data_IF_081230630723
#
_entry.id   IF_081230630723
#
_cell.length_a   1.000
_cell.length_b   1.000
_cell.length_c   1.000
_cell.angle_alpha   90.00
_cell.angle_beta   90.00
_cell.angle_gamma   90.00
#
_symmetry.space_group_name_H-M   'P 1'
#
loop_
_entity.id
_entity.type
_entity.pdbx_description
1 polymer ?
#
# COMPACT_ATOMS: atom_id res chain seq x y z
N UNK A 1 4.39 -27.08 8.66
CA UNK A 1 3.77 -25.99 7.04
C UNK A 1 4.75 -25.99 6.71
N UNK A 2 4.21 -26.14 5.21
CA UNK A 2 5.12 -25.96 4.22
C UNK A 2 4.89 -24.47 3.41
N UNK A 3 5.72 -23.31 3.53
CA UNK A 3 5.60 -22.14 2.91
C UNK A 3 5.98 -22.27 1.97
N UNK A 4 5.40 -21.40 0.65
CA UNK A 4 6.00 -20.95 -0.47
C UNK A 4 6.03 -19.62 -0.74
N UNK A 5 7.28 -18.87 -1.71
CA UNK A 5 7.57 -18.05 -1.84
C UNK A 5 7.74 -17.50 -2.96
N UNK A 6 6.93 -17.37 -4.10
CA UNK A 6 7.05 -16.92 -5.52
C UNK A 6 8.21 -15.43 -5.64
N UNK A 7 8.84 -15.46 -6.49
CA UNK A 7 9.05 -14.09 -7.26
C UNK A 7 7.76 -13.48 -7.58
N UNK A 8 8.08 -12.33 -7.36
CA UNK A 8 6.71 -11.23 -8.18
C UNK A 8 6.95 -11.28 -9.03
N UNK A 9 5.76 -10.91 -10.16
CA UNK A 9 5.66 -11.15 -11.72
C UNK A 9 5.11 -9.75 -12.29
N UNK A 10 4.12 -9.36 -11.53
CA UNK A 10 3.16 -7.84 -11.67
C UNK A 10 4.74 -6.72 -12.07
N UNK A 11 4.09 -6.37 -12.74
CA UNK A 11 5.11 -5.30 -13.69
C UNK A 11 5.31 -4.41 -12.70
N UNK A 12 6.71 -3.73 -12.47
CA UNK A 12 7.30 -2.57 -11.51
C UNK A 12 7.04 -3.56 -10.03
N UNK A 13 6.56 -4.58 -9.57
CA UNK A 13 6.99 -5.20 -8.53
C UNK A 13 8.37 -5.91 -8.15
N UNK A 14 8.52 -5.15 -7.18
CA UNK A 14 10.30 -5.87 -6.71
C UNK A 14 10.33 -6.42 -5.67
N UNK A 15 9.47 -5.57 -4.22
CA UNK A 15 9.17 -6.32 -2.77
C UNK A 15 9.14 -7.87 -3.49
N UNK A 16 9.11 -8.60 -1.88
CA UNK A 16 8.86 -9.94 -2.18
C UNK A 16 8.37 -10.65 -0.58
N UNK A 17 7.38 -11.68 -0.96
CA UNK A 17 6.87 -12.28 0.41
C UNK A 17 7.30 -12.38 1.80
N UNK A 18 8.57 -12.77 2.15
CA UNK A 18 9.47 -13.42 2.85
C UNK A 18 10.67 -12.61 2.60
N UNK A 19 11.50 -11.41 3.68
CA UNK A 19 12.79 -11.65 3.94
C UNK A 19 13.60 -12.51 4.41
N UNK A 20 14.95 -12.86 3.96
CA UNK A 20 15.74 -14.01 4.82
C UNK A 20 15.58 -14.01 6.28
N UNK A 21 15.68 -12.63 7.22
CA UNK A 21 15.30 -13.17 8.45
C UNK A 21 13.82 -13.23 8.75
N UNK A 22 12.82 -12.95 7.83
CA UNK A 22 11.74 -13.75 8.52
C UNK A 22 11.60 -15.33 8.20
N UNK A 23 12.20 -15.82 6.76
CA UNK A 23 12.61 -17.14 7.02
C UNK A 23 12.84 -17.77 7.84
N UNK A 24 14.13 -17.37 8.52
CA UNK A 24 14.78 -17.89 9.67
C UNK A 24 13.98 -18.14 10.88
N UNK A 25 13.12 -16.79 10.82
CA UNK A 25 12.21 -16.87 11.67
C UNK A 25 11.44 -18.27 11.76
N UNK A 26 10.38 -18.52 10.75
CA UNK A 26 9.34 -19.37 10.48
C UNK A 26 10.19 -20.44 10.15
N UNK A 27 11.30 -20.91 10.44
CA UNK A 27 12.57 -22.04 10.23
C UNK A 27 12.67 -22.26 11.10
N UNK A 28 13.09 -21.26 12.29
CA UNK A 28 12.69 -21.38 13.99
C UNK A 28 11.96 -21.98 14.49
N UNK A 29 10.50 -22.07 14.13
CA UNK A 29 9.15 -22.60 14.50
C UNK A 29 8.93 -23.88 13.82
N UNK A 30 10.17 -24.20 13.37
CA UNK A 30 9.35 -25.68 13.07
C UNK A 30 9.01 -25.49 11.79
N UNK A 31 8.82 -24.80 11.04
CA UNK A 31 8.10 -24.93 9.51
C UNK A 31 9.37 -24.76 7.93
N UNK A 32 8.78 -25.39 7.32
CA UNK A 32 9.96 -25.12 6.09
C UNK A 32 9.48 -24.09 5.03
N UNK A 33 10.64 -23.54 4.49
CA UNK A 33 10.70 -22.51 3.45
C UNK A 33 10.60 -22.95 1.85
N UNK A 34 9.71 -22.67 1.13
CA UNK A 34 10.84 -22.92 -0.52
C UNK A 34 10.07 -21.49 -1.03
N UNK A 35 11.71 -20.75 -1.72
CA UNK A 35 11.55 -19.22 -2.58
C UNK A 35 12.18 -19.75 -3.54
N UNK A 36 11.73 -19.26 -4.94
CA UNK A 36 11.65 -19.00 -5.71
C UNK A 36 13.19 -18.55 -6.32
N UNK A 37 13.80 -19.16 -7.08
CA UNK A 37 15.19 -18.44 -7.34
C UNK A 37 14.51 -17.07 -7.89
N UNK A 38 16.13 -15.76 -7.33
CA UNK A 38 15.76 -14.62 -7.86
C UNK A 38 14.51 -13.99 -7.18
N UNK A 39 13.66 -14.32 -6.27
CA UNK A 39 12.95 -13.77 -5.66
C UNK A 39 13.20 -12.60 -4.91
N UNK A 40 13.63 -12.70 -4.15
CA UNK A 40 14.81 -11.66 -2.89
C UNK A 40 15.75 -10.41 -4.08
N UNK A 41 15.75 -10.41 -5.36
CA UNK A 41 17.01 -9.44 -5.88
C UNK A 41 16.66 -8.09 -6.07
N UNK A 42 15.32 -7.99 -5.83
CA UNK A 42 14.45 -6.67 -5.79
C UNK A 42 15.13 -6.08 -4.53
N UNK A 43 15.10 -6.46 -3.37
CA UNK A 43 15.25 -6.05 -2.22
C UNK A 43 17.28 -5.99 -2.03
N UNK A 44 18.07 -6.88 -2.67
CA UNK A 44 19.13 -7.10 -2.61
C UNK A 44 19.61 -8.22 -1.51
N UNK A 45 18.68 -9.09 -1.72
CA UNK A 45 19.04 -10.48 -1.53
C UNK A 45 18.99 -11.63 -2.19
N UNK A 46 20.51 -12.31 -2.19
CA UNK A 46 20.63 -13.69 -2.98
C UNK A 46 19.61 -14.88 -2.38
N UNK A 47 20.04 -16.01 -3.79
CA UNK A 47 19.85 -17.25 -3.25
C UNK A 47 20.34 -17.91 -1.72
N UNK A 48 21.66 -17.15 -2.17
CA UNK A 48 22.34 -18.16 -1.37
C UNK A 48 21.90 -17.35 0.63
N UNK A 49 21.23 -16.32 0.36
CA UNK A 49 20.88 -15.15 1.66
C UNK A 49 19.86 -15.95 2.08
N UNK A 50 19.04 -16.65 1.11
CA UNK A 50 17.36 -17.24 1.49
C UNK A 50 17.73 -19.04 2.28
N UNK A 51 18.63 -19.71 1.39
CA UNK A 51 19.83 -20.96 2.02
C UNK A 51 20.06 -20.85 3.24
N UNK A 52 21.23 -19.59 3.79
CA UNK A 52 21.63 -19.31 4.76
C UNK A 52 20.69 -19.20 5.88
N UNK A 53 19.57 -19.15 5.25
CA UNK A 53 18.05 -18.58 6.30
C UNK A 53 17.40 -19.87 6.65
N UNK A 54 17.79 -21.09 6.07
CA UNK A 54 17.31 -22.50 6.43
C UNK A 54 15.84 -22.24 5.22
N UNK A 55 16.19 -21.94 3.92
CA UNK A 55 14.98 -22.00 2.66
C UNK A 55 15.06 -23.19 1.54
N UNK A 56 15.30 -23.40 0.94
CA UNK A 56 15.00 -24.73 0.01
C UNK A 56 14.76 -23.71 -1.07
N UNK A 57 15.62 -22.96 -2.05
CA UNK A 57 15.63 -22.80 -2.97
C UNK A 57 14.91 -23.28 -4.46
N UNK A 58 14.36 -23.05 -5.18
CA UNK A 58 12.82 -23.69 -6.50
C UNK A 58 13.76 -22.85 -7.44
N UNK A 59 13.49 -23.71 -8.40
CA UNK A 59 13.94 -23.10 -9.72
C UNK A 59 12.39 -22.02 -10.46
N UNK A 60 11.60 -22.31 -9.91
CA UNK A 60 9.93 -22.18 -10.74
C UNK A 60 8.94 -21.35 -9.97
N UNK A 61 7.78 -20.71 -10.39
CA UNK A 61 6.80 -20.70 -9.58
C UNK A 61 5.77 -21.92 -9.42
N UNK A 62 5.83 -22.48 -10.07
CA UNK A 62 5.00 -23.63 -10.54
C UNK A 62 5.44 -24.81 -9.08
N UNK A 63 6.59 -25.04 -9.17
CA UNK A 63 7.31 -25.61 -8.57
C UNK A 63 6.79 -25.04 -6.48
N UNK A 64 6.89 -23.79 -6.79
CA UNK A 64 6.33 -23.07 -5.54
C UNK A 64 4.62 -23.46 -4.94
N UNK A 65 4.07 -23.44 -5.85
CA UNK A 65 2.86 -23.80 -6.32
C UNK A 65 2.51 -24.93 -5.51
N UNK A 66 2.52 -25.47 -6.43
CA UNK A 66 2.40 -27.42 -5.91
C UNK A 66 2.89 -27.80 -4.67
N UNK A 67 3.79 -27.45 -4.58
CA UNK A 67 4.52 -27.90 -3.04
C UNK A 67 3.77 -27.13 -1.53
N UNK A 68 3.59 -25.99 -1.95
CA UNK A 68 3.17 -25.25 -0.65
C UNK A 68 1.91 -25.41 -0.15
N UNK A 69 2.03 -25.15 0.86
CA UNK A 69 0.48 -25.39 1.86
C UNK A 69 -0.31 -24.10 1.90
N UNK A 70 1.01 -22.98 2.53
CA UNK A 70 0.66 -21.62 2.41
C UNK A 70 1.66 -20.94 1.56
N UNK A 71 0.75 -19.97 0.31
CA UNK A 71 1.65 -18.98 -0.27
C UNK A 71 1.60 -17.51 0.16
N UNK A 72 3.12 -17.30 0.24
CA UNK A 72 2.84 -15.38 0.56
C UNK A 72 3.78 -15.18 -0.03
N UNK A 73 2.67 -13.83 -0.55
CA UNK A 73 3.63 -12.87 -1.94
C UNK A 73 3.09 -11.40 -1.14
N UNK A 74 3.01 -10.43 -1.61
CA UNK A 74 3.08 -9.25 -1.95
C UNK A 74 1.71 -8.80 -2.48
N UNK A 75 1.84 -8.81 -3.91
CA UNK A 75 1.13 -8.38 -4.50
C UNK A 75 0.01 -9.87 -5.00
N UNK A 76 -1.41 -9.21 -5.91
CA UNK A 76 -2.43 -9.79 -5.88
C UNK A 76 -1.81 -11.28 -6.99
N UNK A 77 -2.08 -12.44 -7.45
CA UNK A 77 -1.90 -13.35 -7.93
C UNK A 77 -2.15 -13.25 -9.30
N UNK A 78 -1.36 -12.79 -10.45
CA UNK A 78 -1.49 -12.76 -11.52
C UNK A 78 -2.44 -14.01 -12.36
N UNK A 79 -2.51 -13.68 -13.66
CA UNK A 79 -3.58 -15.02 -14.49
C UNK A 79 -2.73 -16.28 -14.35
N UNK A 80 -1.53 -16.26 -14.44
CA UNK A 80 -0.59 -17.34 -14.17
C UNK A 80 -0.34 -18.31 -13.15
N UNK A 81 -0.47 -17.10 -11.89
CA UNK A 81 -0.22 -17.83 -11.03
C UNK A 81 -1.64 -18.20 -10.44
N UNK A 82 -2.47 -17.70 -10.66
CA UNK A 82 -4.07 -18.07 -9.73
C UNK A 82 -4.41 -19.43 -10.66
N UNK A 83 -3.72 -20.10 -11.55
CA UNK A 83 -4.00 -21.05 -12.82
C UNK A 83 -3.06 -22.27 -11.66
N UNK A 84 -2.25 -22.07 -10.66
CA UNK A 84 -1.63 -22.71 -10.04
C UNK A 84 -1.98 -23.17 -8.74
N UNK A 85 -2.93 -22.28 -8.52
CA UNK A 85 -3.57 -22.60 -7.15
C UNK A 85 -4.48 -23.76 -7.27
N UNK A 86 -4.51 -24.24 -5.37
CA UNK A 86 -5.54 -25.40 -5.58
C UNK A 86 -5.99 -25.40 -4.67
N UNK A 87 -7.45 -26.22 -4.26
CA UNK A 87 -8.09 -26.28 -2.99
C UNK A 87 -7.64 -26.58 -1.87
N UNK A 88 -8.23 -25.45 -1.01
CA UNK A 88 -7.14 -26.06 0.53
C UNK A 88 -6.50 -25.16 0.80
N UNK A 89 -5.27 -24.57 -0.37
CA UNK A 89 -4.04 -23.97 -0.20
C UNK A 89 -4.33 -22.72 0.48
N UNK A 90 -3.42 -22.26 0.85
CA UNK A 90 -3.32 -20.90 1.99
C UNK A 90 -2.70 -19.74 0.98
N UNK A 91 -3.32 -18.29 0.73
CA UNK A 91 -2.88 -17.30 0.05
C UNK A 91 -2.67 -16.51 0.68
N UNK A 92 -1.86 -15.96 1.16
CA UNK A 92 -1.54 -15.13 1.96
C UNK A 92 -1.01 -13.33 1.41
N UNK A 93 -1.70 -12.65 0.97
CA UNK A 93 -1.20 -10.97 0.12
C UNK A 93 -2.32 -10.10 0.15
N UNK A 94 -1.86 -9.53 -0.39
CA UNK A 94 -2.56 -8.53 -0.70
C UNK A 94 -3.53 -8.66 -1.99
N UNK A 95 -4.92 -8.79 -1.89
CA UNK A 95 -5.98 -9.23 -2.99
C UNK A 95 -6.60 -7.99 -4.21
N UNK A 96 -7.20 -7.11 -3.63
CA UNK A 96 -7.61 -5.58 -4.07
C UNK A 96 -8.65 -6.36 -5.29
N UNK A 97 -9.48 -7.10 -4.67
CA UNK A 97 -10.35 -8.16 -5.37
C UNK A 97 -11.93 -6.83 -6.23
N UNK A 98 -12.11 -5.70 -5.21
CA UNK A 98 -13.46 -5.52 -5.91
C UNK A 98 -13.27 -4.62 -7.04
N UNK A 99 -11.66 -3.98 -7.74
CA UNK A 99 -11.67 -3.68 -8.72
C UNK A 99 -11.56 -4.90 -9.93
N UNK A 100 -11.08 -5.73 -9.43
CA UNK A 100 -11.14 -7.10 -10.57
C UNK A 100 -11.88 -8.38 -10.32
N UNK A 101 -12.99 -8.17 -11.07
CA UNK A 101 -14.07 -9.46 -11.06
C UNK A 101 -13.23 -10.99 -11.63
N UNK A 102 -12.39 -11.41 -12.51
CA UNK A 102 -11.37 -12.08 -13.05
C UNK A 102 -10.89 -12.72 -12.01
N UNK A 103 -10.15 -11.99 -11.35
CA UNK A 103 -9.54 -12.49 -10.20
C UNK A 103 -10.91 -12.73 -8.90
N UNK A 104 -11.49 -12.22 -8.99
CA UNK A 104 -12.29 -12.85 -7.63
C UNK A 104 -12.43 -14.16 -8.46
N UNK A 105 -13.32 -14.23 -9.96
CA UNK A 105 -13.83 -15.68 -10.53
C UNK A 105 -12.63 -17.15 -10.21
N UNK A 106 -11.62 -16.44 -10.70
CA UNK A 106 -10.29 -17.47 -10.88
C UNK A 106 -10.24 -17.70 -9.39
N UNK A 107 -9.90 -17.16 -8.37
CA UNK A 107 -10.15 -17.70 -7.12
C UNK A 107 -11.04 -18.42 -6.30
N UNK A 108 -12.47 -18.20 -6.29
CA UNK A 108 -13.46 -18.77 -6.18
C UNK A 108 -13.22 -20.19 -6.64
N UNK A 109 -13.43 -20.32 -8.08
CA UNK A 109 -12.77 -21.21 -8.64
C UNK A 109 -11.55 -22.11 -8.21
N UNK A 110 -10.51 -21.57 -7.52
CA UNK A 110 -9.49 -22.49 -7.18
C UNK A 110 -9.74 -22.94 -6.22
N UNK A 111 -11.10 -23.14 -5.17
CA UNK A 111 -10.73 -23.47 -3.83
C UNK A 111 -9.83 -23.23 -2.64
N UNK A 112 -9.19 -22.04 -3.06
CA UNK A 112 -7.96 -21.98 -2.31
C UNK A 112 -8.53 -20.62 -0.79
N UNK A 113 -7.85 -20.71 0.51
CA UNK A 113 -8.09 -20.08 1.18
C UNK A 113 -7.43 -18.48 0.76
N UNK A 114 -8.05 -17.61 0.62
CA UNK A 114 -7.39 -16.23 0.09
C UNK A 114 -7.71 -15.64 1.35
N UNK A 115 -6.83 -15.10 1.97
CA UNK A 115 -6.85 -14.24 3.28
C UNK A 115 -6.12 -12.75 2.89
N UNK A 116 -6.59 -11.95 2.39
CA UNK A 116 -6.11 -10.23 2.25
C UNK A 116 -5.44 -9.37 3.42
N UNK A 117 -4.37 -9.21 3.22
CA UNK A 117 -3.74 -7.99 4.00
C UNK A 117 -4.25 -6.66 3.99
N UNK A 118 -5.40 -6.38 3.43
CA UNK A 118 -5.74 -4.89 2.85
C UNK A 118 -7.32 -4.87 4.05
N UNK A 119 -7.49 -6.21 4.63
CA UNK A 119 -8.52 -6.39 5.53
C UNK A 119 -8.61 -6.87 6.78
N UNK A 120 -7.36 -6.93 6.85
CA UNK A 120 -7.04 -7.69 8.29
C UNK A 120 -6.96 -6.24 9.01
N UNK A 121 -7.70 -6.10 9.99
CA UNK A 121 -8.09 -5.08 11.25
C UNK A 121 -7.21 -5.58 12.51
N UNK A 122 -7.72 -4.29 13.98
CA UNK A 122 -6.46 -4.16 14.85
C UNK A 122 -7.52 -3.98 15.45
N UNK A 123 -7.55 -4.10 17.16
CA UNK A 123 -8.24 -3.84 18.20
C UNK A 123 -7.93 -2.64 18.39
N UNK A 124 -6.35 -1.85 18.57
CA UNK A 124 -6.30 -0.77 18.29
C UNK A 124 -6.93 -0.05 16.97
N UNK A 125 -7.77 -0.35 16.42
CA UNK A 125 -8.74 0.07 15.23
C UNK A 125 -7.16 -0.14 13.74
N UNK A 126 -7.79 0.63 12.78
CA UNK A 126 -7.34 0.65 11.63
C UNK A 126 -6.67 -1.09 10.77
N UNK A 127 -6.34 -0.63 9.77
CA UNK A 127 -5.43 -1.93 8.85
C UNK A 127 -4.03 -2.18 9.26
N UNK A 128 -3.53 -3.09 10.14
CA UNK A 128 -2.06 -3.36 10.15
C UNK A 128 -1.28 -3.32 9.70
N UNK A 129 -1.88 -4.33 8.15
CA UNK A 129 -1.45 -4.71 7.54
C UNK A 129 -0.94 -3.79 6.12
N UNK A 130 -2.18 -2.60 5.90
CA UNK A 130 -2.26 -1.91 5.50
C UNK A 130 -1.14 -0.49 5.59
N UNK A 131 -1.05 -0.44 6.70
CA UNK A 131 -0.64 0.84 7.32
C UNK A 131 1.15 1.34 6.62
N UNK A 132 1.84 -0.05 6.52
CA UNK A 132 3.11 0.15 6.40
C UNK A 132 3.47 0.72 5.42
N UNK A 133 2.55 0.29 4.12
CA UNK A 133 2.54 0.57 2.86
C UNK A 133 1.54 1.79 2.62
N UNK A 134 0.87 2.58 3.19
CA UNK A 134 0.60 3.81 3.81
C UNK A 134 1.64 4.34 4.32
N UNK A 135 2.87 3.87 4.86
CA UNK A 135 3.57 5.30 5.91
C UNK A 135 5.06 5.37 4.78
N UNK A 136 4.99 3.86 3.87
CA UNK A 136 6.00 4.46 2.80
C UNK A 136 5.57 5.19 1.73
N UNK A 137 3.84 4.97 1.48
CA UNK A 137 3.98 6.07 0.23
C UNK A 137 3.70 7.82 0.66
N UNK A 138 3.62 7.62 2.36
CA UNK A 138 3.47 9.11 2.94
C UNK A 138 5.41 10.35 2.80
N UNK A 139 6.36 9.03 3.12
CA UNK A 139 7.78 9.77 3.33
C UNK A 139 7.92 9.44 2.02
N UNK A 140 7.24 8.81 1.16
CA UNK A 140 8.08 9.17 -0.65
C UNK A 140 7.09 10.04 -1.46
N UNK A 141 6.24 10.74 -0.89
CA UNK A 141 5.45 11.80 -2.02
C UNK A 141 6.11 12.85 -1.66
N UNK A 142 6.75 13.04 -0.54
CA UNK A 142 7.58 14.01 -0.32
C UNK A 142 8.95 14.25 -1.09
N UNK A 143 9.31 12.80 -1.18
CA UNK A 143 10.66 12.73 -1.92
C UNK A 143 10.35 12.69 -3.67
N UNK A 144 9.19 12.19 -4.06
CA UNK A 144 8.90 12.14 -4.90
C UNK A 144 8.11 14.33 -5.78
N UNK A 145 7.63 14.36 -5.01
CA UNK A 145 7.16 15.94 -4.81
C UNK A 145 8.26 16.52 -4.96
N UNK A 146 9.18 16.53 -4.25
CA UNK A 146 10.33 17.45 -4.38
C UNK A 146 11.30 17.03 -5.96
N UNK A 147 11.56 16.32 -6.34
CA UNK A 147 12.06 15.91 -7.88
C UNK A 147 11.04 16.36 -8.93
N UNK A 148 9.99 16.15 -8.61
CA UNK A 148 8.87 16.88 -9.58
C UNK A 148 8.89 18.13 -9.57
N UNK A 149 9.32 18.89 -8.51
CA UNK A 149 9.72 20.58 -8.64
C UNK A 149 10.78 20.88 -9.04
N UNK A 150 11.70 19.94 -9.38
CA UNK A 150 13.09 20.34 -10.30
C UNK A 150 12.48 20.73 -11.63
N UNK A 151 13.28 21.97 -12.06
CA UNK A 151 12.90 22.36 -13.76
C UNK A 151 13.03 20.98 -14.59
N UNK A 152 14.04 20.50 -14.90
CA UNK A 152 14.37 19.29 -15.43
C UNK A 152 13.25 18.49 -15.52
N UNK A 153 12.57 18.36 -14.42
CA UNK A 153 10.68 17.29 -14.22
C UNK A 153 9.32 17.88 -14.72
N UNK A 154 10.25 19.44 -14.96
CA UNK A 154 8.65 19.94 -15.36
C UNK A 154 8.53 21.09 -14.23
N UNK A 155 9.01 20.94 -13.02
CA UNK A 155 8.58 21.55 -11.76
C UNK A 155 8.99 23.65 -12.49
N UNK A 156 8.64 23.69 -11.36
CA UNK A 156 8.92 25.79 -10.98
C UNK A 156 10.86 26.04 -10.91
N UNK A 157 10.99 24.85 -10.14
CA UNK A 157 12.62 24.86 -10.04
C UNK A 157 12.68 25.37 -8.64
N UNK A 158 11.96 24.56 -7.50
CA UNK A 158 12.01 25.41 -6.13
C UNK A 158 12.67 24.31 -5.41
N UNK A 159 13.37 24.62 -4.35
CA UNK A 159 13.62 23.62 -3.53
C UNK A 159 12.99 23.67 -2.19
N UNK A 160 12.60 22.27 -1.04
CA UNK A 160 12.08 22.39 -0.29
C UNK A 160 12.21 23.02 0.88
N UNK A 161 13.39 23.34 1.34
CA UNK A 161 13.95 23.61 2.68
C UNK A 161 14.39 25.23 2.24
N UNK A 162 14.10 25.54 1.45
CA UNK A 162 14.94 27.24 0.60
C UNK A 162 16.41 26.74 0.85
N UNK A 163 17.22 28.04 1.28
CA UNK A 163 18.33 28.71 1.54
C UNK A 163 18.26 29.93 2.16
N UNK A 164 19.68 30.13 3.30
CA UNK A 164 19.36 31.28 3.69
C UNK A 164 19.15 32.65 2.54
N UNK A 165 17.83 33.13 3.05
CA UNK A 165 17.39 34.48 2.24
C UNK A 165 16.53 34.04 1.08
N UNK A 166 16.12 32.96 1.28
CA UNK A 166 15.50 32.13 0.22
C UNK A 166 14.01 31.67 1.06
N UNK A 167 12.94 32.02 0.89
CA UNK A 167 12.00 31.22 1.33
C UNK A 167 11.22 29.91 1.05
N UNK A 168 11.30 28.50 1.79
CA UNK A 168 10.85 27.32 2.00
C UNK A 168 9.62 27.25 0.83
N UNK A 169 9.41 26.43 0.12
CA UNK A 169 8.40 25.77 -0.36
C UNK A 169 7.15 25.54 0.57
N UNK A 170 6.44 26.04 0.22
CA UNK A 170 4.97 25.39 0.97
C UNK A 170 4.22 24.12 0.33
N UNK A 171 4.16 23.48 1.22
CA UNK A 171 3.55 21.69 1.32
C UNK A 171 2.40 21.63 2.11
N UNK A 172 1.24 21.72 0.91
CA UNK A 172 -0.18 21.51 1.42
C UNK A 172 -0.54 19.99 1.22
N UNK A 173 -0.93 18.81 2.38
CA UNK A 173 -1.26 17.84 2.55
C UNK A 173 -2.59 17.53 2.75
N UNK A 174 -3.34 17.31 2.10
CA UNK A 174 -4.92 16.80 1.81
C UNK A 174 -5.19 15.77 3.01
N UNK A 175 -5.31 15.51 3.93
CA UNK A 175 -5.48 14.32 5.07
C UNK A 175 -4.33 14.01 6.22
N UNK A 176 -4.87 13.74 7.53
CA UNK A 176 -4.01 13.55 8.36
C UNK A 176 -4.11 12.39 8.68
N UNK A 177 -4.66 11.12 8.15
CA UNK A 177 -4.15 9.92 8.07
C UNK A 177 -3.07 9.10 8.33
N UNK A 178 -2.66 8.33 7.73
CA UNK A 178 -0.99 7.55 7.83
C UNK A 178 -0.22 8.17 6.77
N UNK A 179 -1.00 8.10 5.69
CA UNK A 179 -0.41 8.53 4.68
C UNK A 179 -0.10 9.91 4.81
N UNK A 180 -1.02 10.97 4.85
CA UNK A 180 -0.44 12.58 5.48
C UNK A 180 0.53 13.04 6.59
N UNK A 181 0.26 12.27 8.07
CA UNK A 181 1.18 12.17 9.14
C UNK A 181 2.52 11.87 8.45
N UNK A 182 2.81 10.42 7.81
CA UNK A 182 3.99 10.38 8.05
C UNK A 182 4.48 11.26 6.41
N UNK A 183 3.96 12.23 5.76
CA UNK A 183 4.58 12.76 4.75
C UNK A 183 4.67 14.28 5.27
N UNK A 184 3.82 14.57 6.43
CA UNK A 184 4.18 15.65 7.21
C UNK A 184 5.42 15.46 7.93
N UNK A 185 5.48 14.81 8.61
CA UNK A 185 7.15 14.40 9.05
C UNK A 185 7.93 14.71 8.04
N UNK A 186 8.23 13.72 7.40
CA UNK A 186 9.05 14.13 6.21
C UNK A 186 9.17 15.83 5.62
N UNK A 187 8.07 16.22 5.40
CA UNK A 187 8.45 17.61 4.56
C UNK A 187 8.51 18.61 5.78
N UNK A 188 8.37 18.29 6.77
CA UNK A 188 9.07 19.07 8.06
C UNK A 188 10.47 19.18 8.66
N UNK A 189 10.93 17.61 7.97
CA UNK A 189 12.47 17.40 8.50
C UNK A 189 13.29 17.80 6.87
N UNK A 190 12.78 18.58 5.98
CA UNK A 190 13.16 18.77 4.86
C UNK A 190 13.18 20.37 4.75
N UNK A 191 12.61 20.85 6.00
CA UNK A 191 12.77 22.62 6.30
C UNK A 191 11.80 23.04 5.22
N UNK A 192 10.81 22.38 4.49
CA UNK A 192 9.49 22.92 3.84
C UNK A 192 8.29 23.80 5.01
N UNK A 193 7.51 25.07 4.53
CA UNK A 193 6.23 24.97 4.83
C UNK A 193 5.07 24.20 4.55
N UNK A 194 4.90 23.20 6.04
CA UNK A 194 3.71 22.54 6.00
C UNK A 194 2.20 22.96 6.77
N UNK A 195 1.38 22.92 5.53
CA UNK A 195 0.13 22.93 5.98
C UNK A 195 -0.73 21.31 5.87
N UNK A 196 -1.09 20.58 7.16
CA UNK A 196 -2.19 19.65 6.71
C UNK A 196 -3.34 20.13 7.24
N UNK A 197 -4.67 19.54 6.58
CA UNK A 197 -6.10 20.26 5.90
C UNK A 197 -6.62 18.30 5.88
N UNK A 198 -7.59 18.16 6.88
CA UNK A 198 -8.27 17.41 7.34
C UNK A 198 -9.57 17.52 8.18
N UNK A 199 -10.66 16.81 7.68
CA UNK A 199 -11.81 16.89 8.36
C UNK A 199 -12.34 16.61 10.06
N UNK A 200 -11.04 15.35 10.41
CA UNK A 200 -10.95 14.72 12.01
C UNK A 200 -10.46 15.75 12.75
N UNK A 201 -10.94 16.73 13.72
CA UNK A 201 -10.18 17.42 14.52
C UNK A 201 -9.25 16.32 15.55
N UNK A 202 -9.41 15.35 15.89
CA UNK A 202 -8.84 14.52 16.68
C UNK A 202 -7.59 14.01 15.77
N UNK A 203 -7.39 13.97 14.42
CA UNK A 203 -6.47 13.72 13.78
C UNK A 203 -5.51 14.87 12.99
N UNK A 204 -6.08 16.02 13.51
CA UNK A 204 -5.27 17.36 13.46
C UNK A 204 -5.02 17.49 14.44
N UNK A 205 -5.56 17.27 15.58
CA UNK A 205 -4.82 17.07 17.21
C UNK A 205 -3.45 16.58 17.47
N UNK A 206 -3.78 15.20 17.32
CA UNK A 206 -3.16 14.22 17.15
C UNK A 206 -1.27 14.67 16.38
N UNK A 207 -1.77 15.14 14.97
CA UNK A 207 -0.31 16.03 14.52
C UNK A 207 0.10 16.58 15.13
N UNK A 208 -0.96 17.91 15.47
CA UNK A 208 -0.32 19.23 16.75
C UNK A 208 0.61 18.67 17.55
N UNK A 209 0.18 17.54 18.30
CA UNK A 209 1.12 17.20 19.45
C UNK A 209 1.98 16.29 19.30
N UNK A 210 1.98 15.93 17.77
CA UNK A 210 3.56 14.79 17.79
C UNK A 210 4.65 15.75 16.82
N UNK A 211 4.11 17.66 16.13
CA UNK A 211 5.14 18.19 15.61
C UNK A 211 4.85 19.29 15.92
N UNK A 212 4.24 20.13 16.77
CA UNK A 212 4.02 21.44 17.15
C UNK A 212 3.83 22.61 16.23
N UNK A 213 4.34 23.40 16.06
CA UNK A 213 4.10 24.81 15.88
C UNK A 213 4.68 24.62 14.29
N UNK A 214 5.65 23.81 13.99
CA UNK A 214 6.44 23.41 12.64
C UNK A 214 5.19 22.85 11.90
N UNK A 215 4.06 22.39 11.97
CA UNK A 215 3.29 22.19 11.46
C UNK A 215 1.52 23.09 11.27
N UNK A 216 1.14 23.58 9.92
CA UNK A 216 0.04 24.24 10.12
C UNK A 216 -1.43 23.58 10.22
N UNK A 217 -2.02 23.26 10.83
CA UNK A 217 -3.28 22.47 10.72
C UNK A 217 -4.89 23.32 10.76
N UNK A 218 -5.26 22.34 9.33
CA UNK A 218 -6.98 23.65 9.22
C UNK A 218 -7.55 22.81 9.05
N UNK A 219 -8.81 22.84 9.22
CA UNK A 219 -10.08 22.26 9.15
C UNK A 219 -10.23 22.36 7.46
N UNK A 220 -10.94 21.24 7.41
CA UNK A 220 -10.89 20.98 5.76
C UNK A 220 -12.84 21.43 5.25
N UNK A 221 -12.47 22.38 4.77
CA UNK A 221 -14.25 22.80 4.23
C UNK A 221 -13.35 23.64 2.52
N UNK A 222 -14.52 23.97 1.57
CA UNK A 222 -13.86 24.21 0.37
C UNK A 222 -13.31 25.68 0.76
N UNK A 223 -13.14 26.49 1.50
CA UNK A 223 -12.86 27.61 1.28
C UNK A 223 -11.28 27.16 2.00
N UNK A 224 -10.98 26.92 3.02
CA UNK A 224 -9.69 26.32 3.53
C UNK A 224 -9.04 25.55 2.65
N UNK A 225 -9.65 24.74 1.79
CA UNK A 225 -9.09 23.64 1.01
C UNK A 225 -8.25 24.63 -0.55
N UNK A 226 -9.41 25.18 -1.21
CA UNK A 226 -8.89 26.51 -1.82
C UNK A 226 -7.88 27.43 -1.55
N UNK A 227 -7.84 27.56 -0.64
CA UNK A 227 -7.09 28.90 -0.40
C UNK A 227 -5.98 28.33 -0.13
N UNK A 228 -5.46 27.10 0.55
CA UNK A 228 -4.32 26.48 0.40
C UNK A 228 -3.91 26.36 -0.45
N UNK A 229 -4.89 25.62 -1.25
CA UNK A 229 -4.36 24.52 -2.93
C UNK A 229 -3.31 25.88 -3.42
N UNK A 230 -4.13 27.11 -3.74
CA UNK A 230 -4.01 27.68 -4.46
C UNK A 230 -2.21 28.71 -4.21
N UNK A 231 -1.95 28.19 -3.13
CA UNK A 231 -0.59 28.56 -2.50
C UNK A 231 0.31 27.70 -2.34
N UNK A 232 0.11 26.68 -2.89
CA UNK A 232 0.83 25.68 -2.68
C UNK A 232 1.98 25.56 -3.59
N UNK A 233 3.33 25.32 -3.32
CA UNK A 233 4.01 24.59 -4.28
C UNK A 233 3.94 23.16 -4.74
N UNK A 234 3.86 22.26 -3.53
CA UNK A 234 3.53 20.78 -3.99
C UNK A 234 2.31 20.89 -2.75
N UNK A 235 1.29 20.61 -3.75
CA UNK A 235 -0.14 19.30 -2.82
C UNK A 235 0.29 17.88 -2.63
N UNK A 236 0.40 17.42 -1.76
CA UNK A 236 -0.01 15.87 -1.62
C UNK A 236 -1.22 15.29 -1.04
N UNK A 237 -1.64 14.57 -1.55
CA UNK A 237 -3.06 14.10 -1.68
C UNK A 237 -2.83 12.91 -0.76
N UNK A 238 -3.28 12.29 0.44
CA UNK A 238 -3.83 10.86 0.87
C UNK A 238 -4.66 10.87 1.62
N UNK A 239 -6.12 11.05 0.83
CA UNK A 239 -7.14 10.81 1.61
C UNK A 239 -7.90 9.58 1.34
N UNK A 240 -8.33 8.81 2.07
CA UNK A 240 -8.76 7.79 2.20
C UNK A 240 -9.96 7.32 2.51
N UNK A 241 -10.85 7.14 2.11
CA UNK A 241 -12.11 6.91 2.66
C UNK A 241 -12.08 5.06 2.14
N UNK A 242 -12.35 4.22 3.68
CA UNK A 242 -12.50 2.64 3.52
C UNK A 242 -13.69 2.56 2.90
N UNK A 243 -13.87 1.30 1.70
CA UNK A 243 -14.41 0.96 0.55
C UNK A 243 -15.31 2.43 0.11
N UNK A 244 -14.19 3.68 -0.67
CA UNK A 244 -14.86 3.90 -1.46
C UNK A 244 -14.52 4.99 -1.95
N UNK A 245 -14.89 6.21 -3.46
CA UNK A 245 -13.74 6.62 -3.66
C UNK A 245 -13.20 7.81 -3.22
N UNK A 246 -12.20 7.81 -3.26
CA UNK A 246 -11.67 9.35 -2.96
C UNK A 246 -12.18 11.07 -3.42
N UNK A 247 -12.85 11.56 -2.43
CA UNK A 247 -13.25 12.75 -2.56
C UNK A 247 -12.64 13.64 -3.63
N UNK A 248 -13.45 14.83 -4.56
CA UNK A 248 -12.19 15.20 -5.71
C UNK A 248 -12.33 16.43 -4.39
N UNK A 249 -11.57 16.82 -4.32
CA UNK A 249 -10.59 18.11 -3.57
C UNK A 249 -10.25 19.19 -4.30
N UNK A 250 -9.73 19.00 -5.44
CA UNK A 250 -8.92 19.50 -6.00
C UNK A 250 -9.51 19.69 -7.28
N UNK A 251 -10.54 20.71 -7.76
CA UNK A 251 -11.21 21.02 -8.99
C UNK A 251 -10.18 21.24 -9.89
N UNK A 252 -10.26 21.41 -11.15
CA UNK A 252 -10.18 21.74 -12.47
C UNK A 252 -9.75 23.12 -12.82
N UNK A 253 -11.33 24.07 -11.92
CA UNK A 253 -10.98 25.50 -12.25
C UNK A 253 -9.97 25.90 -11.16
N UNK A 254 -9.23 25.17 -10.02
CA UNK A 254 -7.94 25.13 -9.22
C UNK A 254 -7.10 25.04 -9.81
N UNK A 255 -6.71 24.41 -10.50
CA UNK A 255 -5.62 23.63 -11.22
C UNK A 255 -5.29 25.01 -12.00
N UNK A 256 -6.55 25.78 -12.52
CA UNK A 256 -6.15 26.61 -13.72
C UNK A 256 -5.65 28.26 -12.80
N UNK A 257 -5.98 28.10 -11.43
CA UNK A 257 -5.56 29.11 -10.76
C UNK A 257 -4.05 28.81 -9.79
N UNK A 258 -3.39 27.41 -9.94
CA UNK A 258 -2.37 27.07 -9.03
C UNK A 258 -0.96 28.20 -9.93
N UNK A 259 0.01 27.77 -9.14
CA UNK A 259 1.21 28.36 -9.71
C UNK A 259 1.40 27.20 -10.57
N UNK A 260 2.33 27.73 -11.94
CA UNK A 260 2.78 27.05 -12.91
C UNK A 260 3.69 26.49 -12.38
N UNK A 261 4.35 25.21 -12.78
CA UNK A 261 5.28 24.00 -12.16
C UNK A 261 4.94 23.77 -11.11
N UNK A 262 3.61 24.25 -10.23
CA UNK A 262 3.40 23.61 -8.85
C UNK A 262 2.95 22.01 -9.11
N UNK A 263 3.02 20.87 -8.13
CA UNK A 263 3.34 19.92 -8.05
C UNK A 263 2.00 19.38 -7.75
N UNK A 264 1.21 18.31 -8.10
CA UNK A 264 0.42 17.61 -7.29
C UNK A 264 0.49 16.13 -6.97
N UNK A 265 1.22 15.58 -5.88
CA UNK A 265 1.27 13.83 -5.97
C UNK A 265 0.11 13.67 -5.39
N UNK A 266 -0.89 12.49 -6.00
CA UNK A 266 -2.11 12.10 -5.44
C UNK A 266 -1.86 10.77 -5.33
N UNK A 267 -1.79 10.40 -3.82
CA UNK A 267 -1.20 8.98 -3.03
C UNK A 267 -2.61 8.28 -3.22
N UNK A 268 -3.83 8.95 -2.92
CA UNK A 268 -5.27 8.52 -3.59
C UNK A 268 -5.69 7.99 -4.62
N UNK A 269 -4.88 8.08 -5.72
CA UNK A 269 -4.66 7.24 -6.93
C UNK A 269 -5.60 6.15 -7.28
N UNK A 270 -5.26 5.32 -6.05
CA UNK A 270 -5.54 3.88 -6.03
C UNK A 270 -7.18 3.52 -6.06
N UNK A 271 -7.71 5.03 -5.66
CA UNK A 271 -9.54 4.89 -5.25
C UNK A 271 -9.70 6.10 -5.89
N UNK A 272 -8.64 5.78 -7.09
CA UNK A 272 -9.85 7.08 -8.36
C UNK A 272 -8.67 8.83 -8.51
N UNK A 273 -8.50 8.72 -7.15
CA UNK A 273 -7.52 10.45 -6.98
C UNK A 273 -8.57 11.30 -6.06
N UNK A 274 -7.64 12.18 -5.33
CA UNK A 274 -8.37 13.34 -5.25
C UNK A 274 -8.65 14.75 -5.49
N UNK A 275 -8.07 15.02 -7.23
CA UNK A 275 -8.03 16.02 -8.05
C UNK A 275 -9.13 15.61 -9.05
N UNK A 276 -9.26 16.22 -9.96
CA UNK A 276 -10.51 15.80 -10.93
C UNK A 276 -9.78 16.02 -12.10
N UNK A 277 -8.39 16.75 -12.23
CA UNK A 277 -7.24 16.01 -13.26
C UNK A 277 -7.27 14.65 -13.19
N UNK A 278 -6.46 13.89 -11.87
CA UNK A 278 -5.84 12.78 -11.24
C UNK A 278 -6.47 11.52 -12.28
N UNK A 279 -5.43 10.63 -13.05
CA UNK A 279 -5.62 9.34 -13.85
C UNK A 279 -4.26 8.66 -13.52
N UNK A 280 -4.16 7.35 -13.09
CA UNK A 280 -3.14 6.76 -12.40
C UNK A 280 -1.76 6.62 -13.81
N UNK A 281 -0.82 6.66 -13.18
CA UNK A 281 0.36 6.53 -13.41
C UNK A 281 1.03 5.56 -13.18
N UNK A 282 2.24 4.89 -14.10
CA UNK A 282 3.32 4.05 -13.90
C UNK A 282 4.57 4.87 -13.77
N UNK A 283 5.65 3.57 -13.02
CA UNK A 283 6.87 3.98 -12.57
C UNK A 283 7.77 4.47 -14.06
N UNK A 284 7.49 3.83 -15.06
CA UNK A 284 8.04 4.22 -16.34
C UNK A 284 7.60 5.31 -16.94
N UNK A 285 6.53 5.83 -16.66
CA UNK A 285 6.08 7.02 -17.04
C UNK A 285 5.07 7.98 -15.81
N UNK A 286 5.93 8.39 -14.66
CA UNK A 286 5.60 8.90 -13.58
C UNK A 286 4.50 9.94 -13.48
N UNK A 287 4.70 11.05 -14.39
CA UNK A 287 4.13 12.32 -14.35
C UNK A 287 3.54 12.68 -15.75
N UNK A 288 2.91 13.79 -15.89
CA UNK A 288 2.10 14.64 -16.51
C UNK A 288 1.75 16.18 -16.49
N UNK A 289 1.53 16.62 -17.41
CA UNK A 289 1.04 18.19 -16.71
C UNK A 289 -0.24 18.21 -17.22
N UNK A 290 -1.22 19.15 -16.12
CA UNK A 290 -2.23 19.68 -16.96
C UNK A 290 -2.54 21.05 -16.36
N UNK A 291 -2.21 21.98 -17.24
CA UNK A 291 -2.79 23.29 -17.36
C UNK A 291 -1.34 24.17 -16.50
N UNK A 292 -0.56 23.56 -16.74
CA UNK A 292 0.78 23.97 -16.09
C UNK A 292 1.11 22.97 -14.64
N UNK A 293 0.23 22.41 -13.93
CA UNK A 293 0.26 21.95 -13.13
C UNK A 293 1.15 20.66 -13.30
N UNK A 294 2.41 20.28 -13.17
CA UNK A 294 3.05 18.75 -13.02
C UNK A 294 2.30 17.78 -11.66
N UNK A 295 1.30 16.37 -12.49
CA UNK A 295 0.89 15.69 -11.75
C UNK A 295 1.83 13.99 -11.45
N UNK A 296 1.65 13.63 -10.56
CA UNK A 296 2.41 12.47 -9.98
C UNK A 296 1.33 11.51 -9.98
N UNK A 297 1.14 10.53 -9.92
CA UNK A 297 -0.15 9.71 -9.97
C UNK A 297 0.27 8.14 -10.09
N UNK A 298 0.93 8.18 -9.66
CA UNK A 298 2.10 6.58 -9.72
C UNK A 298 1.08 5.29 -8.83
N UNK A 299 0.70 4.41 -9.30
CA UNK A 299 -0.08 3.30 -8.59
C UNK A 299 0.71 2.66 -8.07
N UNK A 300 0.42 2.30 -6.69
CA UNK A 300 1.91 1.42 -6.36
C UNK A 300 2.92 2.35 -6.00
N UNK A 301 2.93 3.27 -5.35
CA UNK A 301 4.19 4.43 -4.84
C UNK A 301 5.11 2.83 -4.11
N UNK A 302 4.89 2.64 -3.29
CA UNK A 302 5.86 1.64 -2.47
C UNK A 302 6.64 0.82 -3.25
N UNK A 303 6.25 0.02 -4.29
CA UNK A 303 7.03 -0.46 -5.13
C UNK A 303 7.95 0.08 -5.73
N UNK A 304 8.52 1.18 -5.70
CA UNK A 304 9.82 2.08 -6.21
C UNK A 304 10.34 2.29 -4.96
N UNK A 305 10.79 1.46 -4.27
CA UNK A 305 11.46 1.30 -2.91
C UNK A 305 11.27 -0.02 -2.13
N UNK A 306 11.27 -1.20 -2.89
CA UNK A 306 11.25 -2.19 -2.25
C UNK A 306 12.30 -3.07 -1.21
N UNK A 307 13.08 -2.30 -0.76
CA UNK A 307 13.91 -2.92 0.25
C UNK A 307 13.35 -2.30 1.41
N UNK A 308 12.66 -1.03 1.53
CA UNK A 308 12.07 -0.28 2.43
C UNK A 308 10.47 -0.74 2.64
N UNK A 309 10.10 -0.97 1.68
CA UNK A 309 8.35 -1.61 1.70
C UNK A 309 8.64 -3.04 1.93
N UNK A 310 9.16 -3.86 1.35
CA UNK A 310 9.55 -5.16 1.76
C UNK A 310 9.88 -5.40 3.38
N UNK A 311 10.91 -4.85 4.31
CA UNK A 311 11.11 -5.05 5.25
C UNK A 311 10.42 -4.31 6.57
N UNK A 312 9.07 -3.10 5.73
CA UNK A 312 8.37 -2.76 6.73
C UNK A 312 7.03 -3.44 6.43
N UNK A 313 6.72 -4.34 5.57
CA UNK A 313 5.47 -5.37 5.21
C UNK A 313 6.01 -6.52 6.00
N UNK A 314 7.01 -6.68 6.16
CA UNK A 314 7.20 -8.16 6.28
C UNK A 314 7.49 -7.89 8.46
N UNK A 315 7.69 -6.92 8.80
CA UNK A 315 7.63 -6.84 10.23
C UNK A 315 6.66 -6.69 10.58
N UNK A 316 5.46 -6.48 9.68
CA UNK A 316 3.84 -6.42 10.15
C UNK A 316 3.17 -7.47 9.49
N UNK A 317 3.87 -8.47 8.89
CA UNK A 317 2.79 -9.76 8.14
C UNK A 317 3.06 -11.11 8.74
N UNK A 318 4.79 -11.13 9.47
CA UNK A 318 5.19 -12.12 9.85
C UNK A 318 4.37 -12.73 11.38
N UNK A 319 3.69 -11.72 12.39
CA UNK A 319 3.22 -12.74 13.42
C UNK A 319 1.70 -13.16 12.69
N UNK A 320 1.31 -12.91 11.92
CA UNK A 320 0.21 -13.61 11.79
C UNK A 320 0.34 -14.64 10.59
N UNK A 321 1.41 -14.71 9.86
CA UNK A 321 2.26 -15.78 9.14
C UNK A 321 2.38 -16.40 10.09
N UNK A 322 3.10 -16.87 10.73
CA UNK A 322 3.52 -17.68 12.06
C UNK A 322 2.04 -17.94 12.62
N UNK A 323 1.07 -17.51 13.01
CA UNK A 323 0.16 -17.86 13.76
C UNK A 323 -1.06 -18.73 12.44
N UNK A 324 -0.65 -18.54 11.26
CA UNK A 324 -1.53 -19.88 10.34
C UNK A 324 -0.66 -20.60 10.56
N UNK A 325 0.77 -20.50 9.97
CA UNK A 325 1.39 -21.74 9.76
C UNK A 325 1.64 -22.75 11.16
N UNK A 326 1.70 -22.21 12.58
CA UNK A 326 1.40 -23.27 13.35
C UNK A 326 -0.13 -23.92 13.88
N UNK A 327 -1.20 -22.68 13.62
CA UNK A 327 -2.45 -23.52 13.98
C UNK A 327 -3.19 -24.07 13.05
N UNK A 328 -2.99 -23.85 11.81
CA UNK A 328 -3.75 -24.10 10.68
C UNK A 328 -4.72 -22.77 10.60
N UNK A 329 -5.15 -22.35 9.40
CA UNK A 329 -5.44 -21.29 8.64
C UNK A 329 -7.39 -21.44 9.54
N UNK A 330 -7.94 -22.19 9.73
CA UNK A 330 -9.30 -21.66 10.56
C UNK A 330 -9.31 -22.01 12.01
N UNK A 331 -8.34 -22.23 12.90
CA UNK A 331 -8.08 -21.99 14.49
C UNK A 331 -7.37 -20.86 14.28
N UNK A 332 -6.54 -20.68 13.39
CA UNK A 332 -6.10 -18.70 13.30
C UNK A 332 -6.97 -17.92 13.63
N UNK A 333 -7.98 -18.34 12.71
CA UNK A 333 -9.15 -17.39 12.20
C UNK A 333 -9.82 -17.60 13.39
N UNK A 334 -10.03 -18.38 14.01
CA UNK A 334 -11.46 -18.54 15.03
C UNK A 334 -10.73 -17.74 16.29
N UNK A 335 -9.47 -18.07 16.58
CA UNK A 335 -9.05 -17.39 17.72
C UNK A 335 -9.02 -15.51 17.42
N UNK A 336 -8.83 -15.54 16.53
CA UNK A 336 -8.46 -14.02 16.11
C UNK A 336 -9.10 -13.19 15.34
N UNK A 337 -10.29 -12.23 15.83
CA UNK A 337 -11.38 -11.69 14.47
C UNK A 337 -10.83 -10.53 13.93
N UNK A 338 -9.57 -10.17 14.15
CA UNK A 338 -9.29 -8.97 13.67
C UNK A 338 -8.91 -9.87 11.97
N UNK A 339 -7.41 -10.76 12.36
CA UNK A 339 -6.91 -11.63 11.12
C UNK A 339 -8.18 -12.65 10.48
N UNK A 340 -9.53 -13.15 11.09
CA UNK A 340 -10.63 -13.58 10.49
C UNK A 340 -10.95 -12.09 9.37
N UNK A 341 -11.19 -11.06 9.95
CA UNK A 341 -11.49 -10.07 8.86
C UNK A 341 -10.88 -9.72 7.27
N UNK A 342 -9.87 -10.88 7.58
CA UNK A 342 -8.68 -10.86 6.12
C UNK A 342 -9.04 -12.40 5.20
N UNK A 343 -10.36 -12.74 5.74
CA UNK A 343 -10.53 -13.81 4.88
C UNK A 343 -11.72 -13.18 3.84
N UNK A 344 -10.98 -13.36 3.10
CA UNK A 344 -11.81 -12.77 1.85
C UNK A 344 -12.89 -13.83 0.44
N UNK A 345 -12.34 -15.20 0.67
CA UNK A 345 -11.98 -16.27 -0.28
C UNK A 345 -11.99 -17.51 0.75
N UNK A 346 -13.01 -18.53 0.46
CA UNK A 346 -12.57 -19.97 1.24
C UNK A 346 -13.93 -20.54 0.42
N UNK A 347 -13.07 -21.85 0.65
CA UNK A 347 -14.07 -22.99 -0.25
C UNK A 347 -15.27 -22.83 -1.18
N UNK A 348 -14.74 -21.59 -2.53
CA UNK A 348 -15.46 -21.76 -3.46
C UNK A 348 -16.13 -20.53 -2.96
N UNK A 349 -16.18 -20.24 -1.92
CA UNK A 349 -17.50 -18.85 -1.96
C UNK A 349 -16.52 -17.42 -1.27
N UNK A 350 -17.16 -16.16 -1.72
CA UNK A 350 -17.24 -15.11 -1.17
C UNK A 350 -17.31 -14.41 0.19
N UNK A 351 -16.32 -14.89 1.44
CA UNK A 351 -16.68 -14.58 2.47
C UNK A 351 -16.38 -12.86 3.21
N UNK A 352 -15.73 -12.17 1.80
CA UNK A 352 -16.14 -10.33 2.30
C UNK A 352 -16.80 -10.06 2.13
N UNK A 353 -18.05 -9.42 2.89
CA UNK A 353 -19.45 -8.99 2.38
C UNK A 353 -18.85 -7.53 0.90
N UNK A 354 -18.00 -6.71 1.21
CA UNK A 354 -17.55 -5.24 0.32
C UNK A 354 -17.59 -6.34 -1.10
N UNK A 355 -16.51 -6.73 -1.00
CA UNK A 355 -16.62 -7.81 -2.63
C UNK A 355 -17.57 -8.35 -3.13
N UNK A 356 -18.02 -9.22 -2.26
CA UNK A 356 -19.14 -9.74 -2.68
C UNK A 356 -20.61 -8.60 -3.33
N UNK A 357 -20.27 -7.41 -2.58
CA UNK A 357 -21.62 -6.08 -2.99
C UNK A 357 -21.12 -6.16 -4.36
N UNK A 358 -19.44 -5.44 -4.40
CA UNK A 358 -18.78 -4.95 -5.42
C UNK A 358 -19.09 -5.07 -6.78
N UNK A 359 -19.03 -6.92 -6.71
CA UNK A 359 -18.99 -7.86 -7.97
C UNK A 359 -20.42 -8.35 -8.34
N UNK A 360 -21.74 -8.07 -7.55
CA UNK A 360 -22.91 -8.71 -7.43
C UNK A 360 -22.56 -9.98 -7.22
N UNK A 361 -21.95 -10.82 -6.09
CA UNK A 361 -21.48 -12.20 -6.01
C UNK A 361 -22.12 -12.30 -4.54
N UNK A 362 -22.44 -13.27 -4.03
CA UNK A 362 -23.22 -14.83 -3.32
C UNK A 362 -22.45 -13.98 -2.18
N UNK A 363 -22.76 -13.73 -1.12
CA UNK A 363 -22.02 -13.57 0.34
C UNK A 363 -22.03 -14.55 1.13
N UNK A 364 -20.97 -15.18 1.62
CA UNK A 364 -21.18 -16.26 2.63
C UNK A 364 -20.23 -15.81 4.34
N UNK A 365 -20.70 -15.64 4.77
CA UNK A 365 -20.17 -15.14 6.30
C UNK A 365 -19.08 -16.09 6.83
N UNK A 366 -17.80 -15.41 7.37
CA UNK A 366 -16.52 -16.21 7.72
C UNK A 366 -17.01 -17.73 8.61
N UNK A 367 -17.66 -17.26 9.38
CA UNK A 367 -18.05 -18.21 10.73
C UNK A 367 -18.68 -19.53 9.79
N UNK A 368 -19.25 -19.28 8.75
CA UNK A 368 -20.03 -20.32 7.97
C UNK A 368 -18.80 -21.64 7.19
N UNK A 369 -17.90 -20.89 7.10
CA UNK A 369 -16.82 -21.67 6.59
C UNK A 369 -15.54 -22.10 7.52
N UNK A 370 -15.81 -21.42 8.77
CA UNK A 370 -15.10 -21.82 9.72
C UNK A 370 -15.60 -22.76 10.99
N UNK A 371 -16.68 -23.57 10.49
CA UNK A 371 -17.18 -24.03 10.87
C UNK A 371 -16.78 -25.81 11.41
#
# INVERSE_FOLDING_TARGET
>A
MKIGVPKEIKVHEYRVGLTPSSVREVVAHGHSVLVQTQAGTGIGATDADYERAGATIVGTAAEVFASAEMVIKVKEPQAVERRMLREGQVLFTYLHLAPDPDQARDLVDSGAICIAYETVTSAAGGLPLLAPMSEVAGRMSVQAGAHCLERAAGGMGILLGGVAGVTPARIVILGAGVVGRNAAQMAVGSGAQVVVIDKSIDALRHLDAMLGSRVITVYSNRDNVEREVLRADLVISGVLIPGAAAPKLVTREMLGRMKKGSVIVDVAIDQGGSAETSRPTTHAEPTYVVDGVVHYCVANMPGAVPRTSTYALNNATLPFALALAERGWREALRRDPHLKAGLNIAAGQVTYKEVAQALDLSYTAADAVLS
#
